data_IF_947537462198
#
_entry.id   IF_947537462198
#
_cell.length_a   1.000
_cell.length_b   1.000
_cell.length_c   1.000
_cell.angle_alpha   90.00
_cell.angle_beta   90.00
_cell.angle_gamma   90.00
#
_symmetry.space_group_name_H-M   'P 1'
#
loop_
_entity.id
_entity.type
_entity.pdbx_description
1 polymer ?
#
# COMPACT_ATOMS: atom_id res chain seq x y z
N UNK A 1 10.38 -25.56 -14.05
CA UNK A 1 9.82 -25.06 -14.45
C UNK A 1 10.27 -23.67 -14.28
N UNK A 2 10.09 -22.47 -15.35
CA UNK A 2 11.08 -21.40 -15.34
C UNK A 2 10.48 -20.68 -14.05
N UNK A 3 10.98 -19.81 -13.04
CA UNK A 3 10.21 -18.86 -12.30
C UNK A 3 9.70 -17.68 -13.08
N UNK A 4 10.35 -17.25 -13.94
CA UNK A 4 9.90 -15.95 -14.83
C UNK A 4 9.80 -16.31 -16.34
N UNK A 5 8.12 -15.94 -17.04
CA UNK A 5 8.27 -15.79 -18.80
C UNK A 5 8.32 -14.49 -19.45
N UNK A 6 9.21 -14.03 -20.28
CA UNK A 6 8.92 -12.84 -21.06
C UNK A 6 7.51 -12.78 -21.83
N UNK A 7 6.98 -11.56 -21.46
CA UNK A 7 5.44 -10.87 -21.53
C UNK A 7 5.63 -10.03 -22.89
N UNK A 8 6.75 -9.27 -23.06
CA UNK A 8 6.93 -7.79 -23.83
C UNK A 8 8.06 -7.34 -23.69
N UNK A 9 8.82 -7.14 -24.88
CA UNK A 9 9.69 -6.46 -25.16
C UNK A 9 9.65 -5.07 -25.57
N UNK A 10 9.89 -3.72 -24.69
CA UNK A 10 10.14 -2.68 -25.34
C UNK A 10 11.92 -2.68 -25.45
N UNK A 11 12.63 -3.82 -25.40
CA UNK A 11 14.41 -3.27 -25.29
C UNK A 11 15.13 -3.71 -24.41
N UNK A 12 14.81 -4.88 -23.58
CA UNK A 12 15.19 -5.86 -22.69
C UNK A 12 16.53 -5.47 -22.33
N UNK A 13 17.36 -4.21 -21.62
CA UNK A 13 18.59 -4.11 -21.40
C UNK A 13 18.77 -5.50 -20.23
N UNK A 14 19.77 -6.23 -21.40
CA UNK A 14 20.73 -7.66 -20.70
C UNK A 14 21.57 -6.90 -20.12
N UNK A 15 22.55 -7.64 -19.30
CA UNK A 15 23.67 -7.44 -18.58
C UNK A 15 24.39 -8.60 -18.57
N UNK A 16 25.70 -8.63 -18.63
CA UNK A 16 26.26 -10.08 -18.31
C UNK A 16 26.92 -10.36 -17.05
N UNK A 17 26.47 -10.87 -16.33
CA UNK A 17 27.31 -11.41 -14.62
C UNK A 17 28.10 -12.49 -14.60
N UNK A 18 28.95 -12.54 -13.55
CA UNK A 18 29.10 -13.98 -12.90
C UNK A 18 28.02 -14.17 -11.76
N UNK A 19 27.49 -15.99 -12.36
CA UNK A 19 26.70 -16.15 -11.28
C UNK A 19 27.02 -16.36 -10.31
N UNK A 20 26.63 -16.10 -9.01
CA UNK A 20 27.10 -16.24 -7.31
C UNK A 20 27.10 -17.11 -6.97
N UNK A 21 25.66 -18.22 -7.64
CA UNK A 21 25.50 -19.57 -7.34
C UNK A 21 24.88 -20.24 -8.83
N UNK A 22 24.97 -21.80 -8.26
CA UNK A 22 24.27 -22.47 -9.74
C UNK A 22 22.85 -22.25 -9.66
N UNK A 23 22.22 -22.52 -10.87
CA UNK A 23 20.97 -22.13 -11.36
C UNK A 23 20.44 -22.19 -12.72
N UNK A 24 19.15 -21.91 -12.98
CA UNK A 24 18.82 -22.32 -13.95
C UNK A 24 18.36 -21.05 -15.05
N UNK A 25 18.14 -21.00 -16.24
CA UNK A 25 17.50 -19.79 -16.70
C UNK A 25 16.10 -19.58 -16.50
N UNK A 26 15.21 -18.68 -16.76
CA UNK A 26 14.49 -18.15 -16.15
C UNK A 26 14.10 -17.69 -14.62
N UNK A 27 15.23 -17.69 -14.28
CA UNK A 27 15.41 -17.59 -12.10
C UNK A 27 15.24 -16.23 -11.94
N UNK A 28 14.70 -15.88 -11.06
CA UNK A 28 14.56 -14.46 -10.39
C UNK A 28 16.29 -13.92 -9.23
N UNK A 29 16.95 -13.04 -9.43
CA UNK A 29 17.80 -12.78 -9.06
C UNK A 29 17.62 -11.64 -8.49
N UNK A 30 18.90 -10.85 -7.97
CA UNK A 30 19.22 -9.70 -7.50
C UNK A 30 20.67 -9.96 -7.82
N UNK A 31 20.77 -8.23 -8.62
CA UNK A 31 22.00 -8.21 -8.89
C UNK A 31 22.87 -7.57 -7.61
N UNK A 32 24.05 -7.33 -8.24
CA UNK A 32 24.79 -6.24 -7.28
C UNK A 32 24.62 -4.62 -6.72
N UNK A 33 24.10 -4.62 -7.89
CA UNK A 33 23.62 -2.67 -8.14
C UNK A 33 22.25 -2.59 -6.91
N UNK A 34 21.46 -3.62 -6.92
CA UNK A 34 20.05 -4.14 -5.86
C UNK A 34 19.21 -4.19 -7.10
N UNK A 35 19.44 -4.18 -8.50
CA UNK A 35 18.52 -4.29 -9.35
C UNK A 35 17.62 -6.07 -9.40
N UNK A 36 16.19 -6.25 -9.77
CA UNK A 36 15.72 -7.22 -10.11
C UNK A 36 16.43 -7.93 -11.49
N UNK A 37 16.88 -8.90 -11.72
CA UNK A 37 16.86 -9.57 -13.16
C UNK A 37 16.25 -11.30 -13.08
N UNK A 38 15.88 -11.39 -14.73
CA UNK A 38 15.55 -12.55 -14.70
C UNK A 38 16.97 -13.14 -15.79
N UNK A 39 17.09 -14.54 -15.33
CA UNK A 39 18.39 -14.54 -16.38
C UNK A 39 17.98 -15.76 -17.62
N UNK A 40 17.98 -14.92 -18.69
CA UNK A 40 18.15 -15.25 -19.99
C UNK A 40 18.58 -16.38 -21.03
N UNK A 41 19.33 -16.86 -20.30
CA UNK A 41 20.68 -17.73 -21.11
C UNK A 41 22.19 -17.58 -19.91
N UNK A 42 22.58 -19.24 -20.26
CA UNK A 42 23.76 -19.25 -19.76
C UNK A 42 24.58 -19.63 -20.86
N UNK A 43 25.97 -19.42 -20.54
CA UNK A 43 27.11 -19.56 -21.69
C UNK A 43 27.18 -21.23 -22.39
N UNK A 44 26.68 -21.73 -21.20
CA UNK A 44 26.41 -23.32 -21.12
C UNK A 44 25.24 -23.93 -22.14
N UNK A 45 25.40 -25.00 -23.06
CA UNK A 45 24.58 -25.77 -23.61
C UNK A 45 23.33 -26.40 -23.21
N UNK A 46 23.60 -26.41 -21.78
CA UNK A 46 22.54 -26.84 -20.80
C UNK A 46 21.95 -25.12 -20.11
N UNK A 47 19.75 -25.61 -19.65
CA UNK A 47 19.57 -24.14 -19.24
C UNK A 47 20.07 -24.34 -17.88
N UNK A 48 20.93 -24.71 -17.03
CA UNK A 48 21.15 -24.96 -16.07
C UNK A 48 23.06 -24.38 -16.40
N UNK A 49 23.07 -23.22 -14.96
CA UNK A 49 24.47 -22.59 -14.93
C UNK A 49 25.11 -23.39 -13.40
N UNK A 50 26.29 -23.23 -13.57
CA UNK A 50 26.99 -22.73 -12.12
C UNK A 50 27.61 -21.90 -11.63
N UNK A 51 28.09 -21.82 -10.23
CA UNK A 51 28.76 -20.50 -9.62
C UNK A 51 29.93 -20.84 -10.55
N UNK A 52 30.28 -19.00 -11.11
CA UNK A 52 31.38 -18.74 -11.63
C UNK A 52 31.35 -18.54 -13.29
N UNK A 53 29.82 -19.03 -13.80
CA UNK A 53 29.70 -19.02 -14.94
C UNK A 53 29.61 -17.67 -15.59
N UNK A 54 29.62 -17.92 -16.45
CA UNK A 54 28.85 -16.19 -17.22
C UNK A 54 27.60 -16.68 -17.61
N UNK A 55 26.74 -15.51 -17.25
CA UNK A 55 25.08 -15.96 -17.45
C UNK A 55 24.42 -14.09 -18.08
N UNK A 56 23.64 -14.27 -18.80
CA UNK A 56 23.42 -13.25 -19.26
C UNK A 56 21.54 -12.89 -18.72
N UNK A 57 21.38 -11.75 -18.33
CA UNK A 57 20.40 -11.44 -17.10
C UNK A 57 19.55 -10.13 -17.43
N UNK A 58 18.37 -9.93 -17.87
CA UNK A 58 17.50 -9.23 -18.28
C UNK A 58 16.92 -8.42 -17.38
N UNK A 59 17.30 -6.71 -17.20
CA UNK A 59 16.97 -6.37 -16.19
C UNK A 59 15.47 -5.49 -16.43
N UNK A 60 15.16 -5.19 -17.39
CA UNK A 60 13.96 -4.50 -17.72
C UNK A 60 13.32 -5.33 -18.16
N UNK A 61 11.31 -4.93 -18.59
CA UNK A 61 10.49 -5.69 -19.56
C UNK A 61 9.50 -6.33 -18.63
N UNK A 62 8.10 -6.62 -19.45
CA UNK A 62 7.26 -7.55 -18.57
C UNK A 62 7.57 -8.91 -18.61
N UNK A 63 7.45 -9.43 -17.36
CA UNK A 63 7.87 -10.67 -17.49
C UNK A 63 6.87 -11.20 -16.22
N UNK A 64 5.92 -12.47 -16.64
CA UNK A 64 5.07 -13.07 -15.65
C UNK A 64 5.88 -14.04 -14.62
N UNK A 65 5.53 -13.85 -13.70
CA UNK A 65 6.33 -14.57 -12.42
C UNK A 65 5.03 -14.98 -11.10
N UNK A 66 5.60 -16.23 -10.55
CA UNK A 66 4.80 -16.90 -9.65
C UNK A 66 4.59 -15.55 -8.74
N UNK A 67 3.33 -15.78 -8.16
CA UNK A 67 2.76 -15.13 -6.96
C UNK A 67 2.67 -15.52 -5.78
N UNK A 68 2.51 -15.28 -4.58
CA UNK A 68 2.38 -15.43 -3.03
C UNK A 68 0.77 -15.67 -3.31
N UNK A 69 0.07 -16.62 -2.92
CA UNK A 69 -0.90 -17.40 -2.71
C UNK A 69 -1.90 -16.42 -1.75
N UNK A 70 -3.10 -16.44 -2.11
CA UNK A 70 -4.62 -15.31 -1.58
C UNK A 70 -4.07 -13.96 -1.41
N UNK A 71 -3.14 -13.41 -1.83
CA UNK A 71 -2.98 -12.21 -2.37
C UNK A 71 -3.23 -11.31 -3.56
N UNK A 72 -3.72 -10.13 -3.15
CA UNK A 72 -4.07 -9.39 -4.93
C UNK A 72 -2.72 -8.32 -4.90
N UNK A 73 -2.84 -8.43 -6.07
CA UNK A 73 -1.60 -7.57 -6.58
C UNK A 73 -2.14 -6.45 -7.71
N UNK A 74 -2.60 -5.33 -7.71
CA UNK A 74 -3.20 -4.52 -8.40
C UNK A 74 -2.35 -3.51 -9.43
N UNK A 75 -3.11 -3.32 -10.31
CA UNK A 75 -2.22 -2.81 -11.61
C UNK A 75 -1.41 -1.63 -11.17
N UNK A 76 -0.35 -1.07 -11.56
CA UNK A 76 0.88 -0.41 -11.27
C UNK A 76 1.05 -0.20 -9.98
N UNK A 77 0.65 -1.13 -8.64
CA UNK A 77 1.47 -1.35 -8.12
C UNK A 77 2.86 -2.23 -7.51
N UNK A 78 3.20 -2.05 -6.45
CA UNK A 78 4.82 -2.55 -6.02
C UNK A 78 4.86 -4.21 -5.97
N UNK A 79 5.59 -4.59 -6.56
CA UNK A 79 5.86 -5.88 -6.37
C UNK A 79 7.42 -6.25 -5.60
N UNK A 80 7.32 -7.11 -4.89
CA UNK A 80 8.50 -6.80 -3.99
C UNK A 80 8.58 -8.82 -4.79
N UNK A 81 10.01 -9.70 -4.80
CA UNK A 81 10.55 -10.78 -4.68
C UNK A 81 10.97 -11.40 -2.99
N UNK A 82 10.01 -12.07 -2.75
CA UNK A 82 9.99 -13.18 -1.90
C UNK A 82 11.49 -14.46 -1.99
N UNK A 83 12.04 -14.00 -1.43
CA UNK A 83 13.47 -14.79 -2.06
C UNK A 83 13.62 -15.80 -1.19
N UNK A 84 12.67 -16.55 -0.18
CA UNK A 84 12.70 -17.59 0.66
C UNK A 84 11.22 -18.22 0.03
N UNK A 85 9.91 -18.00 -0.41
CA UNK A 85 8.82 -18.49 -1.33
C UNK A 85 8.88 -18.26 -2.61
N UNK A 86 10.28 -17.66 -3.01
CA UNK A 86 10.54 -17.57 -4.66
C UNK A 86 9.13 -17.14 -5.67
N UNK A 87 8.24 -15.95 -4.94
CA UNK A 87 7.38 -15.88 -5.73
C UNK A 87 7.38 -14.30 -5.12
N UNK A 88 6.56 -13.33 -6.12
CA UNK A 88 6.25 -12.10 -5.88
C UNK A 88 5.07 -11.75 -5.00
N UNK A 89 5.28 -10.70 -4.05
CA UNK A 89 4.74 -10.37 -3.01
C UNK A 89 3.96 -8.68 -3.11
N UNK A 90 3.70 -8.50 -1.83
CA UNK A 90 3.11 -7.00 -1.97
C UNK A 90 4.17 -6.30 -0.99
N UNK A 91 4.94 -6.88 -0.07
CA UNK A 91 5.90 -6.30 0.60
C UNK A 91 6.97 -6.75 0.84
N UNK A 92 8.21 -6.26 1.78
CA UNK A 92 9.29 -6.51 1.23
C UNK A 92 10.15 -7.13 3.04
N UNK A 93 10.46 -8.55 3.01
CA UNK A 93 10.44 -9.06 4.30
C UNK A 93 12.78 -8.99 4.57
N UNK A 94 13.50 -9.43 5.29
CA UNK A 94 15.23 -9.56 5.02
C UNK A 94 15.11 -10.49 3.82
N UNK A 95 15.80 -9.67 3.23
CA UNK A 95 16.63 -10.32 2.50
C UNK A 95 15.74 -10.83 0.93
N UNK A 96 14.30 -10.22 1.13
CA UNK A 96 13.51 -9.67 -0.29
C UNK A 96 14.38 -8.25 -0.72
N UNK A 97 13.61 -8.37 -2.55
CA UNK A 97 14.23 -7.31 -3.31
C UNK A 97 13.14 -6.73 -4.10
N UNK A 98 12.72 -5.56 -4.16
CA UNK A 98 12.15 -4.88 -5.74
C UNK A 98 12.30 -5.34 -6.49
N UNK A 99 11.40 -5.94 -7.31
CA UNK A 99 10.87 -6.86 -8.42
C UNK A 99 10.63 -5.77 -9.62
N UNK A 100 9.49 -4.68 -9.16
CA UNK A 100 9.10 -3.93 -10.10
C UNK A 100 7.91 -3.41 -9.99
N UNK A 101 7.12 -3.19 -11.02
CA UNK A 101 5.37 -2.34 -11.08
C UNK A 101 4.57 -3.21 -11.56
N UNK A 102 3.59 -3.52 -11.05
CA UNK A 102 2.05 -4.79 -11.65
C UNK A 102 1.85 -4.38 -13.02
N UNK A 103 1.82 -5.49 -13.01
CA UNK A 103 1.00 -4.85 -14.79
C UNK A 103 -0.41 -5.68 -14.92
N UNK A 104 -1.24 -5.15 -15.05
CA UNK A 104 -2.93 -5.70 -14.76
C UNK A 104 -3.24 -6.07 -13.82
N UNK A 105 -3.59 -6.60 -12.93
CA UNK A 105 -4.33 -6.79 -11.60
C UNK A 105 -4.13 -8.30 -11.61
N UNK A 106 -3.74 -8.82 -10.71
CA UNK A 106 -3.57 -10.33 -10.34
C UNK A 106 -4.79 -10.72 -9.07
N UNK A 107 -5.51 -11.33 -9.60
CA UNK A 107 -6.64 -12.00 -8.59
C UNK A 107 -6.22 -12.77 -7.16
N UNK A 108 -6.62 -12.85 -6.01
CA UNK A 108 -6.32 -13.54 -4.97
C UNK A 108 -6.30 -14.99 -5.34
N UNK A 109 -6.67 -15.67 -6.33
CA UNK A 109 -7.27 -17.10 -6.64
C UNK A 109 -5.94 -17.00 -8.13
N UNK A 110 -5.26 -16.09 -8.82
CA UNK A 110 -4.66 -16.28 -9.60
C UNK A 110 -3.32 -16.65 -8.91
N UNK A 111 -1.76 -17.98 -10.04
CA UNK A 111 -1.16 -18.40 -9.30
C UNK A 111 -0.11 -17.35 -10.45
N UNK A 112 0.04 -16.97 -10.69
CA UNK A 112 1.22 -15.66 -11.46
C UNK A 112 0.80 -14.04 -11.14
N UNK A 113 1.71 -13.58 -11.55
CA UNK A 113 1.07 -12.01 -12.32
C UNK A 113 2.60 -11.75 -13.09
N UNK A 114 2.14 -10.49 -14.27
CA UNK A 114 3.14 -9.86 -15.18
C UNK A 114 3.84 -8.52 -13.81
N UNK A 115 5.01 -8.56 -14.22
CA UNK A 115 5.51 -7.15 -13.45
C UNK A 115 6.84 -6.65 -14.47
N UNK A 116 6.68 -5.83 -14.34
CA UNK A 116 7.47 -4.39 -15.47
C UNK A 116 8.71 -4.39 -14.14
N UNK A 117 9.83 -4.89 -14.91
CA UNK A 117 10.86 -5.14 -14.01
C UNK A 117 11.77 -3.83 -13.79
N UNK A 118 12.11 -3.55 -12.18
CA UNK A 118 12.74 -2.23 -11.64
C UNK A 118 11.59 -1.26 -12.05
N UNK A 119 10.69 -0.75 -12.78
CA UNK A 119 9.81 0.40 -13.04
C UNK A 119 9.17 0.64 -11.87
N UNK A 120 9.31 1.67 -11.12
CA UNK A 120 8.75 2.42 -9.64
C UNK A 120 7.26 2.54 -10.26
N UNK A 121 6.33 2.63 -9.45
CA UNK A 121 4.90 2.85 -9.28
C UNK A 121 5.05 4.55 -9.80
N UNK A 122 4.18 5.18 -10.25
CA UNK A 122 3.98 6.87 -10.17
C UNK A 122 2.66 7.13 -9.67
N UNK A 123 3.21 7.67 -8.66
CA UNK A 123 2.21 7.95 -7.35
C UNK A 123 2.14 10.03 -8.12
N UNK A 124 0.66 10.21 -8.39
CA UNK A 124 0.17 11.31 -8.30
C UNK A 124 -0.01 12.62 -7.21
N UNK A 125 -0.51 11.99 -5.93
CA UNK A 125 0.35 12.01 -4.62
C UNK A 125 0.90 11.26 -3.67
N UNK A 126 1.94 11.64 -3.33
CA UNK A 126 2.94 10.70 -2.32
C UNK A 126 3.63 11.59 -0.87
N UNK A 127 3.31 10.93 0.00
CA UNK A 127 3.67 11.46 1.13
C UNK A 127 5.36 11.72 1.46
N UNK A 128 5.47 12.79 1.53
CA UNK A 128 7.29 13.06 1.26
C UNK A 128 7.60 14.10 -0.48
N UNK A 129 6.24 14.13 -1.28
CA UNK A 129 6.49 14.56 -2.26
C UNK A 129 5.03 15.57 -2.75
N UNK A 130 5.11 16.84 -3.10
CA UNK A 130 4.48 17.83 -3.30
C UNK A 130 4.13 18.34 -2.15
N UNK A 131 2.62 19.09 -2.04
CA UNK A 131 2.37 19.99 -0.21
C UNK A 131 1.61 18.88 0.34
N UNK A 132 1.63 18.80 1.82
CA UNK A 132 0.93 18.43 2.46
C UNK A 132 1.07 19.10 3.48
N UNK A 133 -0.33 18.96 4.11
CA UNK A 133 -0.96 19.63 5.22
C UNK A 133 -0.86 19.04 6.26
N UNK A 134 -0.91 19.63 7.68
CA UNK A 134 -0.65 18.85 9.04
C UNK A 134 -1.71 19.90 10.12
N UNK A 135 -2.61 19.80 10.50
CA UNK A 135 -3.50 19.96 11.26
C UNK A 135 -3.69 19.24 12.28
N UNK A 136 -3.78 20.16 13.57
CA UNK A 136 -3.79 19.52 15.02
C UNK A 136 -4.65 20.53 16.34
N UNK A 137 -5.10 20.08 17.28
CA UNK A 137 -6.05 21.08 18.24
C UNK A 137 -5.64 19.61 19.39
N UNK A 138 -5.31 20.68 20.28
CA UNK A 138 -4.45 20.14 21.53
C UNK A 138 -3.27 18.81 21.50
N UNK A 139 -3.06 18.22 22.54
CA UNK A 139 -2.23 17.04 22.14
C UNK A 139 -1.07 17.01 22.35
N UNK A 140 -0.06 15.75 20.71
CA UNK A 140 1.03 16.36 20.90
C UNK A 140 1.09 16.58 19.25
N UNK A 141 -0.08 16.47 18.87
CA UNK A 141 -0.20 16.89 17.15
C UNK A 141 0.50 16.18 15.97
N UNK A 142 0.95 16.29 14.86
CA UNK A 142 2.05 15.85 14.17
C UNK A 142 3.17 15.82 14.38
N UNK A 143 4.30 14.97 14.58
CA UNK A 143 5.27 15.08 14.50
C UNK A 143 6.40 14.07 13.09
N UNK A 144 7.57 15.17 13.17
CA UNK A 144 8.46 13.42 12.16
C UNK A 144 8.71 12.26 12.78
N UNK A 145 8.40 11.15 12.08
CA UNK A 145 8.89 10.06 12.49
C UNK A 145 10.13 10.05 13.26
N UNK A 146 10.37 9.26 13.84
CA UNK A 146 11.81 8.62 14.77
C UNK A 146 12.37 7.90 13.85
N UNK A 147 11.80 6.98 13.03
CA UNK A 147 12.42 6.02 11.75
C UNK A 147 13.12 6.91 10.99
N UNK A 148 13.19 8.04 10.57
CA UNK A 148 14.39 8.52 9.83
C UNK A 148 12.71 8.87 8.57
N UNK A 149 12.90 9.43 7.08
CA UNK A 149 12.92 9.74 6.36
C UNK A 149 11.48 10.36 5.69
N UNK A 150 10.75 10.53 5.04
CA UNK A 150 9.40 11.08 5.14
C UNK A 150 7.70 11.10 5.61
N UNK A 151 8.61 10.02 6.98
CA UNK A 151 6.72 9.48 7.49
C UNK A 151 6.79 10.30 8.56
N UNK A 152 5.52 10.27 9.40
CA UNK A 152 5.18 11.43 10.20
C UNK A 152 4.16 10.38 11.38
N UNK A 153 4.53 11.06 12.78
CA UNK A 153 3.83 10.33 13.70
C UNK A 153 2.72 11.35 14.43
N UNK A 154 1.83 10.48 14.47
CA UNK A 154 0.46 11.40 15.24
C UNK A 154 0.23 10.68 16.17
N UNK A 155 0.14 11.86 17.59
CA UNK A 155 0.12 11.08 18.66
C UNK A 155 -0.49 12.13 19.47
N UNK A 156 -0.60 11.56 20.94
CA UNK A 156 -1.69 12.17 22.09
C UNK A 156 -1.17 12.27 23.16
N UNK A 157 -0.35 12.79 24.58
CA UNK A 157 -0.45 12.89 25.69
C UNK A 157 -1.83 12.69 26.66
N UNK A 158 -1.53 12.26 28.04
CA UNK A 158 -2.85 11.66 28.49
C UNK A 158 -3.36 13.24 29.22
N UNK A 159 -3.48 14.27 28.80
CA UNK A 159 -3.88 15.29 29.00
C UNK A 159 -5.46 15.08 28.63
N UNK A 160 -6.67 15.35 29.53
CA UNK A 160 -7.79 14.84 29.59
C UNK A 160 -8.52 16.22 28.81
N UNK A 161 -8.49 15.83 27.62
CA UNK A 161 -9.11 16.99 26.10
C UNK A 161 -9.58 16.50 25.44
N UNK A 162 -10.10 17.27 24.73
CA UNK A 162 -10.52 16.80 23.14
C UNK A 162 -9.68 17.34 22.51
N UNK A 163 -9.01 16.30 21.78
CA UNK A 163 -7.67 16.55 20.70
C UNK A 163 -8.00 15.99 18.81
N UNK A 164 -6.80 16.18 18.39
CA UNK A 164 -7.14 15.72 16.98
C UNK A 164 -5.35 16.21 16.36
N UNK A 165 -5.15 15.24 15.60
CA UNK A 165 -3.93 15.43 15.01
C UNK A 165 -4.07 14.94 13.08
N UNK A 166 -4.02 15.36 12.24
CA UNK A 166 -4.11 14.90 11.23
C UNK A 166 -2.98 15.50 9.98
N UNK A 167 -2.69 14.65 9.08
CA UNK A 167 -2.34 14.70 7.87
C UNK A 167 -2.42 14.56 6.86
N UNK A 168 -2.64 15.46 6.06
CA UNK A 168 -2.82 15.00 4.77
C UNK A 168 -3.03 16.08 3.32
N UNK A 169 -3.20 15.71 1.99
CA UNK A 169 -2.40 16.01 1.04
C UNK A 169 -3.61 17.32 0.59
N UNK A 170 -2.81 18.39 0.17
CA UNK A 170 -3.32 19.94 -0.51
C UNK A 170 -4.07 19.53 -1.79
N UNK A 171 -3.51 18.71 -2.21
CA UNK A 171 -3.60 18.57 -3.56
C UNK A 171 -4.68 17.19 -3.37
N UNK A 172 -6.02 17.10 -4.33
CA UNK A 172 -6.93 16.39 -4.32
C UNK A 172 -7.06 15.34 -5.64
N UNK A 173 -7.97 14.44 -5.43
CA UNK A 173 -8.50 13.83 -6.96
C UNK A 173 -9.56 13.64 -6.68
N UNK A 174 -10.16 13.63 -7.96
CA UNK A 174 -11.70 13.10 -8.28
C UNK A 174 -12.19 11.83 -7.94
N UNK A 175 -13.33 11.57 -7.50
CA UNK A 175 -13.88 10.13 -7.37
C UNK A 175 -13.90 9.86 -9.06
N UNK A 176 -14.05 10.50 -10.06
CA UNK A 176 -14.07 10.18 -11.17
C UNK A 176 -12.95 10.12 -11.77
N UNK A 177 -11.50 10.10 -11.14
CA UNK A 177 -10.39 9.84 -11.67
C UNK A 177 -10.27 8.12 -10.89
N UNK A 178 -11.07 7.50 -10.62
CA UNK A 178 -10.99 6.18 -9.83
C UNK A 178 -9.73 6.22 -9.16
N UNK A 179 -9.52 6.98 -8.43
CA UNK A 179 -8.48 6.82 -7.11
C UNK A 179 -8.27 5.64 -6.85
N UNK A 180 -6.47 4.93 -6.47
CA UNK A 180 -6.22 3.93 -6.14
C UNK A 180 -5.50 4.60 -4.79
N UNK A 181 -5.87 4.97 -3.61
CA UNK A 181 -4.88 4.86 -2.45
C UNK A 181 -3.87 3.72 -1.77
N UNK A 182 -2.98 4.07 -1.50
CA UNK A 182 -2.21 3.05 -0.77
C UNK A 182 -1.20 3.62 0.15
N UNK A 183 -1.58 3.18 1.39
CA UNK A 183 -0.64 3.57 2.49
C UNK A 183 -0.04 2.54 3.61
N UNK A 184 0.87 2.89 4.32
CA UNK A 184 1.63 2.10 5.30
C UNK A 184 1.69 2.51 6.85
N UNK A 185 1.18 2.01 7.36
CA UNK A 185 0.89 2.75 9.02
C UNK A 185 1.01 1.56 9.88
N UNK A 186 1.24 2.09 11.10
CA UNK A 186 1.33 1.30 12.06
C UNK A 186 0.93 1.77 13.74
N UNK A 187 0.31 1.11 13.99
CA UNK A 187 -0.18 1.46 15.83
C UNK A 187 0.78 1.16 16.55
N UNK A 188 1.61 2.48 17.17
CA UNK A 188 2.44 1.85 18.44
C UNK A 188 1.38 2.15 19.88
N UNK A 189 0.59 2.24 19.85
CA UNK A 189 -0.44 2.91 21.27
C UNK A 189 -1.68 2.82 20.39
N UNK A 190 -2.98 2.03 21.12
CA UNK A 190 -4.26 2.56 20.69
C UNK A 190 -4.71 2.63 21.38
N UNK A 191 -4.42 3.40 22.60
CA UNK A 191 -5.17 3.66 23.70
C UNK A 191 -5.99 2.78 24.49
N UNK A 192 -6.56 3.38 25.72
CA UNK A 192 -7.12 2.73 26.24
C UNK A 192 -8.66 2.49 26.18
N UNK A 193 -9.38 3.58 25.65
CA UNK A 193 -10.45 4.48 25.79
C UNK A 193 -11.19 4.19 24.12
N UNK A 194 -12.38 4.02 24.02
CA UNK A 194 -13.14 3.98 22.71
C UNK A 194 -13.47 4.70 21.58
N UNK A 195 -13.21 6.23 22.43
CA UNK A 195 -13.59 7.67 22.29
C UNK A 195 -12.16 8.06 21.56
N UNK A 196 -11.15 7.40 21.11
CA UNK A 196 -10.32 7.60 20.60
C UNK A 196 -10.28 6.63 19.05
N UNK A 197 -10.57 8.09 18.09
CA UNK A 197 -10.59 7.36 16.62
C UNK A 197 -9.42 7.59 15.74
N UNK A 198 -8.97 6.94 15.12
CA UNK A 198 -8.21 6.18 14.30
C UNK A 198 -8.59 5.86 12.99
N UNK A 199 -8.95 7.32 11.50
CA UNK A 199 -9.71 6.98 10.77
C UNK A 199 -8.13 7.07 9.44
N UNK A 200 -8.05 6.20 8.23
CA UNK A 200 -7.08 6.92 7.53
C UNK A 200 -7.97 5.99 6.04
N UNK A 201 -7.43 6.78 5.27
CA UNK A 201 -8.17 6.53 3.42
C UNK A 201 -8.26 8.09 2.77
N UNK A 202 -9.33 8.07 1.91
CA UNK A 202 -9.84 9.54 1.60
C UNK A 202 -10.51 9.84 1.81
N UNK A 203 -10.51 11.36 1.85
CA UNK A 203 -11.78 12.07 2.56
C UNK A 203 -12.11 13.69 1.73
N UNK A 204 -13.11 14.03 1.97
CA UNK A 204 -13.53 15.64 1.44
C UNK A 204 -13.15 16.34 2.51
N UNK A 205 -12.66 16.00 3.89
CA UNK A 205 -12.09 17.28 5.23
C UNK A 205 -11.65 16.49 5.96
N UNK A 206 -11.47 17.40 7.25
CA UNK A 206 -10.78 16.62 8.32
C UNK A 206 -12.22 17.53 9.47
N UNK A 207 -12.34 16.80 10.65
CA UNK A 207 -12.75 17.67 11.92
C UNK A 207 -12.07 17.31 13.25
N UNK A 208 -12.44 18.11 13.63
CA UNK A 208 -11.87 18.23 14.96
C UNK A 208 -12.02 17.27 16.28
N UNK A 209 -13.11 16.72 16.30
CA UNK A 209 -13.79 15.73 17.37
C UNK A 209 -14.84 14.58 17.05
N UNK A 210 -14.61 14.75 15.59
CA UNK A 210 -16.31 14.02 15.66
C UNK A 210 -15.70 14.17 13.76
N UNK A 211 -14.99 12.75 13.41
CA UNK A 211 -14.42 12.13 11.88
C UNK A 211 -15.39 11.77 11.04
N UNK A 212 -16.61 11.33 12.12
CA UNK A 212 -17.73 10.56 11.08
C UNK A 212 -18.96 11.55 10.14
N UNK A 213 -18.93 13.16 10.76
CA UNK A 213 -19.05 14.22 10.46
C UNK A 213 -18.66 14.28 9.07
N UNK A 214 -17.24 14.07 8.53
CA UNK A 214 -16.65 14.20 7.34
C UNK A 214 -17.60 13.86 6.33
N UNK A 215 -18.37 14.34 5.29
CA UNK A 215 -19.94 14.26 4.44
C UNK A 215 -18.86 13.18 3.36
N UNK A 216 -18.00 12.87 2.74
CA UNK A 216 -17.46 12.20 1.62
C UNK A 216 -16.29 11.29 2.10
N UNK A 217 -16.22 9.94 2.44
CA UNK A 217 -14.85 9.32 3.07
C UNK A 217 -15.02 7.77 2.29
N UNK A 218 -13.73 7.40 2.57
CA UNK A 218 -13.72 5.87 1.79
C UNK A 218 -12.37 5.56 2.82
N UNK A 219 -12.67 4.79 4.02
CA UNK A 219 -11.31 4.53 5.44
C UNK A 219 -11.32 3.55 5.83
N UNK A 220 -10.11 3.45 6.30
CA UNK A 220 -10.02 2.26 7.16
C UNK A 220 -10.16 2.84 8.68
N UNK A 221 -10.62 2.35 9.87
CA UNK A 221 -11.22 3.18 10.85
C UNK A 221 -10.56 1.94 12.17
N UNK A 222 -10.32 2.67 12.69
CA UNK A 222 -9.86 1.92 14.67
C UNK A 222 -10.38 2.78 15.41
N UNK A 223 -11.09 1.96 16.52
CA UNK A 223 -11.48 2.84 17.50
C UNK A 223 -10.78 1.77 18.91
N UNK A 224 -10.17 3.37 19.47
CA UNK A 224 -8.91 3.19 20.71
C UNK A 224 -9.56 1.69 21.42
N UNK A 225 -8.84 1.05 22.32
CA UNK A 225 -8.64 0.27 22.61
C UNK A 225 -8.70 -0.86 22.15
N UNK A 226 -9.19 -1.15 20.71
CA UNK A 226 -9.21 -2.22 19.67
C UNK A 226 -8.60 -1.88 18.80
N UNK A 227 -7.57 -3.25 18.54
CA UNK A 227 -6.07 -3.11 17.40
C UNK A 227 -7.41 -3.86 15.94
N UNK A 228 -9.02 -3.74 16.19
CA UNK A 228 -9.82 -3.87 14.85
C UNK A 228 -9.54 -3.30 14.11
N UNK A 229 -9.64 -3.50 12.25
CA UNK A 229 -9.98 -3.00 11.68
C UNK A 229 -10.70 -2.81 11.48
N UNK A 230 -11.52 -1.98 11.02
CA UNK A 230 -12.63 -1.79 10.35
C UNK A 230 -12.71 -0.88 8.72
N UNK A 231 -13.57 -1.05 8.13
CA UNK A 231 -13.65 -0.33 6.88
C UNK A 231 -15.28 0.46 6.62
N UNK A 232 -15.17 1.44 5.75
CA UNK A 232 -16.66 1.86 6.08
C UNK A 232 -16.67 3.48 4.72
N UNK A 233 -17.79 3.49 4.62
CA UNK A 233 -17.56 4.81 3.67
C UNK A 233 -18.99 5.78 3.69
N UNK A 234 -18.88 6.69 3.26
CA UNK A 234 -19.68 8.02 3.05
C UNK A 234 -19.70 8.58 1.92
N UNK A 235 -20.93 8.87 1.13
CA UNK A 235 -21.25 9.38 -0.71
C UNK A 235 -21.94 10.49 -0.63
N UNK A 236 -22.20 11.02 1.18
CA UNK A 236 -22.60 12.20 1.46
C UNK A 236 -24.29 11.95 1.19
N UNK A 237 -24.70 10.40 0.80
CA UNK A 237 -25.91 10.25 0.74
C UNK A 237 -26.36 9.21 1.16
N UNK A 238 -25.16 7.98 1.21
CA UNK A 238 -25.39 7.20 1.57
C UNK A 238 -24.00 6.34 2.14
N UNK A 239 -24.45 6.37 3.65
CA UNK A 239 -23.40 5.86 4.54
C UNK A 239 -23.22 4.55 4.97
N UNK A 240 -22.21 3.53 4.72
CA UNK A 240 -21.75 2.46 5.20
C UNK A 240 -20.91 2.78 6.33
N UNK A 241 -21.50 2.71 7.56
CA UNK A 241 -20.92 2.20 9.11
C UNK A 241 -19.49 1.64 9.35
N UNK A 242 -18.91 1.32 9.69
CA UNK A 242 -17.72 0.99 10.13
C UNK A 242 -18.01 -0.88 10.64
N UNK A 243 -17.16 -1.41 9.75
CA UNK A 243 -18.04 -2.83 9.48
C UNK A 243 -16.64 -3.91 10.13
N UNK A 244 -16.36 -4.38 10.41
CA UNK A 244 -15.27 -5.06 11.09
C UNK A 244 -14.92 -5.76 9.72
N UNK A 245 -13.59 -6.07 9.55
CA UNK A 245 -12.82 -6.38 8.22
C UNK A 245 -12.02 -8.20 8.61
N UNK A 246 -12.68 -8.69 9.83
CA UNK A 246 -11.90 -9.63 10.42
C UNK A 246 -10.22 -9.63 10.29
N UNK A 247 -9.39 -8.32 10.27
CA UNK A 247 -8.50 -8.33 10.23
C UNK A 247 -8.19 -7.12 11.64
N UNK A 248 -6.95 -7.59 12.10
CA UNK A 248 -6.32 -6.81 13.38
C UNK A 248 -5.22 -6.12 13.22
N UNK A 249 -5.24 -5.19 13.12
CA UNK A 249 -3.16 -4.38 13.86
C UNK A 249 -2.65 -5.20 14.72
N UNK A 250 -1.27 -5.34 14.45
CA UNK A 250 -0.72 -5.87 15.29
C UNK A 250 0.28 -4.74 16.13
N UNK A 251 0.26 -4.30 17.27
CA UNK A 251 1.19 -3.29 18.05
C UNK A 251 2.43 -3.50 17.45
N UNK A 252 3.44 -2.02 17.15
CA UNK A 252 4.43 -1.92 16.36
C UNK A 252 4.72 -2.29 15.17
N UNK A 253 3.62 -2.87 14.41
CA UNK A 253 3.61 -3.66 12.97
C UNK A 253 3.19 -2.83 12.63
N UNK A 254 3.78 -2.41 11.47
CA UNK A 254 3.73 -1.64 10.14
C UNK A 254 2.53 -2.74 9.42
N UNK A 255 1.22 -2.20 9.00
CA UNK A 255 0.14 -2.83 8.08
C UNK A 255 -0.05 -2.04 6.69
N UNK A 256 -0.05 -2.78 5.57
CA UNK A 256 -0.22 -2.09 4.28
C UNK A 256 -1.91 -2.19 4.04
N UNK A 257 -2.33 -0.96 3.47
CA UNK A 257 -3.94 -0.57 3.51
C UNK A 257 -4.16 0.21 2.12
N UNK A 258 -5.09 -0.63 1.16
CA UNK A 258 -5.63 -0.32 0.33
C UNK A 258 -7.04 -0.09 -0.33
N UNK A 259 -7.04 1.26 -0.99
CA UNK A 259 -8.90 1.07 -1.35
C UNK A 259 -8.65 1.84 -2.69
N UNK A 260 -9.29 0.95 -3.81
CA UNK A 260 -9.21 1.08 -5.12
C UNK A 260 -10.61 1.07 -5.75
N UNK A 261 -11.33 2.78 -6.08
CA UNK A 261 -12.79 3.17 -5.79
C UNK A 261 -12.44 3.56 -7.47
N UNK A 262 -11.45 2.33 -8.53
CA UNK A 262 -11.61 2.29 -9.78
C UNK A 262 -13.49 2.28 -10.52
N UNK A 263 -13.96 1.59 -9.39
CA UNK A 263 -15.17 1.33 -9.39
C UNK A 263 -16.59 2.38 -8.21
N UNK A 264 -16.54 3.61 -8.33
CA UNK A 264 -17.06 3.65 -7.33
C UNK A 264 -18.39 3.53 -6.49
N UNK A 265 -19.11 2.39 -7.17
CA UNK A 265 -20.61 2.07 -6.87
C UNK A 265 -19.98 0.82 -6.11
N UNK A 266 -19.06 -0.02 -6.12
CA UNK A 266 -18.63 -1.05 -5.37
C UNK A 266 -16.68 -1.22 -4.94
N UNK A 267 -16.30 -0.54 -4.26
CA UNK A 267 -15.10 0.04 -4.04
C UNK A 267 -14.74 -1.16 -3.02
N UNK A 268 -13.52 -1.63 -3.22
CA UNK A 268 -12.91 -2.90 -3.17
C UNK A 268 -11.68 -2.48 -1.98
N UNK A 269 -11.60 -3.00 -0.83
CA UNK A 269 -10.51 -2.42 0.40
C UNK A 269 -9.75 -3.76 0.60
N UNK A 270 -8.19 -3.58 1.02
CA UNK A 270 -7.36 -4.51 1.25
C UNK A 270 -6.36 -4.14 2.70
N UNK A 271 -6.15 -5.00 2.86
CA UNK A 271 -5.38 -5.48 4.11
C UNK A 271 -4.24 -6.06 4.16
N UNK A 272 -3.01 -5.81 3.96
CA UNK A 272 -1.89 -6.70 3.52
C UNK A 272 -2.39 -7.69 2.46
N UNK A 273 -2.88 -6.71 1.52
CA UNK A 273 -3.13 -6.91 -0.01
C UNK A 273 -4.38 -8.59 0.24
N UNK A 274 -4.88 -8.43 0.91
CA UNK A 274 -6.00 -9.15 1.25
C UNK A 274 -7.21 -8.73 0.90
N UNK A 275 -8.14 -9.25 -0.19
CA UNK A 275 -9.35 -8.44 -0.34
C UNK A 275 -10.18 -8.18 0.84
N UNK A 276 -10.73 -7.44 1.44
CA UNK A 276 -11.24 -7.01 3.16
C UNK A 276 -12.73 -7.13 2.85
N UNK A 277 -13.75 -7.92 3.19
CA UNK A 277 -15.12 -7.72 2.76
C UNK A 277 -15.67 -7.52 1.53
N UNK A 278 -15.32 -8.34 0.51
CA UNK A 278 -15.60 -8.53 -0.96
C UNK A 278 -17.27 -8.91 -1.39
N UNK A 279 -17.20 -8.74 -0.01
CA UNK A 279 -19.01 -8.54 -0.41
C UNK A 279 -20.02 -7.66 0.21
N UNK A 280 -19.20 -6.93 1.08
CA UNK A 280 -19.80 -5.25 1.26
C UNK A 280 -19.69 -4.39 0.15
N UNK A 281 -20.68 -4.03 0.34
CA UNK A 281 -20.70 -2.96 -0.77
C UNK A 281 -19.92 -1.57 -0.42
N UNK A 282 -18.84 -0.81 -0.28
CA UNK A 282 -18.75 0.58 -0.39
C UNK A 282 -18.37 1.60 -1.60
N UNK A 283 -19.12 2.48 -1.46
CA UNK A 283 -19.09 3.74 -2.25
C UNK A 283 -19.13 4.93 -2.10
N UNK A 284 -18.82 5.58 -3.68
CA UNK A 284 -18.47 7.25 -3.73
C UNK A 284 -19.10 7.39 -4.77
N UNK A 285 -20.21 7.11 -5.48
CA UNK A 285 -20.90 6.69 -6.76
C UNK A 285 -21.91 8.47 -6.79
N UNK A 286 -22.29 8.70 -5.51
CA UNK A 286 -22.65 9.97 -5.23
C UNK A 286 -21.94 10.83 -5.05
N UNK A 287 -20.62 11.18 -4.47
CA UNK A 287 -20.12 11.59 -4.10
C UNK A 287 -19.31 13.08 -5.10
N UNK A 288 -19.50 14.13 -4.45
CA UNK A 288 -18.76 14.89 -5.68
C UNK A 288 -17.71 15.04 -5.63
N UNK A 289 -16.77 15.00 -4.29
CA UNK A 289 -15.16 15.36 -4.13
C UNK A 289 -14.74 16.90 -4.18
N UNK A 290 -13.41 16.93 -4.63
CA UNK A 290 -12.54 16.28 -4.73
C UNK A 290 -12.18 15.21 -3.39
N UNK A 291 -11.78 14.38 -3.27
CA UNK A 291 -10.89 13.53 -1.92
C UNK A 291 -9.51 14.08 -2.05
N UNK A 292 -9.07 14.35 -0.73
CA UNK A 292 -7.33 13.77 0.21
C UNK A 292 -7.21 12.64 0.80
N UNK A 293 -5.96 12.29 0.06
CA UNK A 293 -5.30 10.51 1.23
C UNK A 293 -5.60 11.66 2.46
N UNK A 294 -5.75 11.05 3.66
CA UNK A 294 -5.85 11.29 4.94
C UNK A 294 -5.72 10.47 6.00
N UNK A 295 -4.69 10.65 6.63
CA UNK A 295 -4.44 9.69 8.65
C UNK A 295 -4.71 10.53 9.30
N UNK A 296 -5.91 10.77 10.24
CA UNK A 296 -6.37 11.34 10.96
C UNK A 296 -6.70 9.99 12.75
N UNK A 297 -6.24 11.21 14.02
CA UNK A 297 -6.64 10.87 15.21
C UNK A 297 -7.52 11.97 15.73
N UNK A 298 -8.45 11.53 16.01
CA UNK A 298 -8.61 12.31 17.20
C UNK A 298 -9.34 11.54 18.69
N UNK A 299 -9.75 12.01 19.62
CA UNK A 299 -10.45 12.03 20.77
C UNK A 299 -11.39 12.43 21.48
N UNK A 300 -12.78 12.17 21.97
CA UNK A 300 -12.81 13.07 22.82
C UNK A 300 -12.33 13.64 24.11
N UNK A 301 -12.83 14.16 25.31
CA UNK A 301 -12.29 14.74 26.07
C UNK A 301 -11.79 13.34 26.89
N UNK A 302 -10.96 13.01 27.19
CA UNK A 302 -10.36 11.85 27.91
C UNK A 302 -8.67 12.02 27.87
N UNK A 303 -7.96 11.08 29.09
CA UNK A 303 -6.78 10.96 29.14
C UNK A 303 -6.06 9.58 28.74
N UNK A 304 -6.76 9.25 27.41
CA UNK A 304 -6.58 8.45 26.19
C UNK A 304 -5.15 8.80 25.13
N UNK A 305 -3.89 7.78 25.87
CA UNK A 305 -2.77 8.72 24.74
C UNK A 305 -3.45 7.78 23.31
N UNK A 306 -2.39 7.93 22.61
CA UNK A 306 -1.76 7.45 21.02
C UNK A 306 -0.66 7.73 20.09
N UNK A 307 0.17 6.64 19.72
CA UNK A 307 0.87 6.87 18.68
C UNK A 307 0.73 6.48 17.16
N UNK A 308 -0.10 6.84 16.26
CA UNK A 308 0.07 6.26 14.92
C UNK A 308 1.17 6.79 13.92
N UNK A 309 1.80 5.89 13.11
CA UNK A 309 2.71 6.52 12.52
C UNK A 309 2.92 5.94 11.24
N UNK A 310 3.04 6.78 10.58
CA UNK A 310 2.87 6.77 9.31
C UNK A 310 3.99 6.45 8.15
N UNK A 311 4.40 5.45 7.42
CA UNK A 311 5.66 5.23 6.51
C UNK A 311 5.95 6.03 5.46
N UNK A 312 4.69 5.92 4.89
CA UNK A 312 4.18 6.45 2.95
C UNK A 312 2.71 6.18 3.19
N UNK A 313 2.20 7.14 2.18
CA UNK A 313 0.96 7.16 1.50
C UNK A 313 1.03 7.52 -0.10
N UNK A 314 0.40 7.13 -0.72
CA UNK A 314 0.16 7.37 -2.54
C UNK A 314 -0.97 7.18 -2.77
N UNK A 315 -1.11 8.06 -3.40
CA UNK A 315 -2.56 7.80 -4.47
C UNK A 315 -2.21 8.05 -6.13
N UNK A 316 -2.28 6.76 -6.92
CA UNK A 316 -2.33 6.71 -8.09
C UNK A 316 -3.87 7.02 -9.16
N UNK A 317 -4.02 7.84 -9.88
CA UNK A 317 -5.02 7.32 -10.60
C UNK A 317 -4.77 6.42 -11.93
N UNK A 318 -5.82 6.06 -12.44
CA UNK A 318 -5.80 5.38 -13.73
C UNK A 318 -6.85 6.05 -14.61
N UNK A 319 -6.77 5.48 -16.17
CA UNK A 319 -7.95 6.14 -17.17
C UNK A 319 -8.90 5.39 -16.79
N UNK A 320 -10.02 5.65 -16.40
CA UNK A 320 -11.21 5.16 -16.56
C UNK A 320 -12.14 4.88 -17.87
N UNK A 321 -11.28 3.79 -18.97
CA UNK A 321 -11.83 3.43 -20.15
C UNK A 321 -13.34 3.08 -19.46
N UNK A 322 -14.10 4.41 -20.39
CA UNK A 322 -15.91 4.43 -20.01
C UNK A 322 -16.45 3.39 -20.78
#
# INVERSE_FOLDING_TARGET
MAEAVLYKDPGAYTVKVTAPASGASGQVIQLADGRAGVVVGANSASDAYASGDQITVAVAGQYTVTKTSSVVLLDGGRAYWDRSANSATFTQASGDFYLGCVVGDAAAADTTVVVDLNRKPEYRIELGKGQWANDATNGLGVTATALGGTGVTLSFDAVAEAAMAAVYSVDTVPVADGPIFEGRVAVYDIGDDAALDISIGLANGTHATDFDSVTESVLFHLDGNSLTINAESDDGTTERAATDTTKSAVDDTFVELWIDCRNPADIQMYVDAVNVLPATVFQLDAATGPLLPIVHIEKTSNDTTADVRVDWIGVRSTDLTS
#
